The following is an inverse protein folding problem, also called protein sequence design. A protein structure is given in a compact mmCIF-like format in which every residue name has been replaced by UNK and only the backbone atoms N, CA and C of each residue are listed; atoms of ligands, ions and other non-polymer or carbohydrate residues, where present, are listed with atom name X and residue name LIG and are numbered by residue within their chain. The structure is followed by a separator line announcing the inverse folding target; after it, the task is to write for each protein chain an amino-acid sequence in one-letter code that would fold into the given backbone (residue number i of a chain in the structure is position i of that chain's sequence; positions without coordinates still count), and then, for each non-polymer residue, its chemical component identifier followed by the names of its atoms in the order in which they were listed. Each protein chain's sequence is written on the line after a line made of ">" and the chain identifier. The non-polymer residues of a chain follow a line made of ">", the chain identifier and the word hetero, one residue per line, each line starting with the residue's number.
data_IF_358232695707
#
_entry.id   IF_358232695707
#
_cell.length_a   1.000
_cell.length_b   1.000
_cell.length_c   1.000
_cell.angle_alpha   90.00
_cell.angle_beta   90.00
_cell.angle_gamma   90.00
#
_symmetry.space_group_name_H-M   'P 1'
#
loop_
_entity.id
_entity.type
_entity.pdbx_description
1 polymer ?
#
# COMPACT_ATOMS: atom_id res chain seq x y z
N UNK A 1 18.10 15.54 8.91
CA UNK A 1 17.91 16.84 9.54
C UNK A 1 17.14 16.81 10.52
N UNK A 2 16.02 15.73 10.66
CA UNK A 2 15.18 15.84 11.87
C UNK A 2 15.83 15.52 13.01
N UNK A 3 16.32 14.09 13.04
CA UNK A 3 17.34 13.61 13.92
C UNK A 3 18.63 14.28 14.79
N UNK A 4 18.99 15.02 13.92
CA UNK A 4 20.06 16.33 14.20
C UNK A 4 19.72 17.13 14.98
N UNK A 5 18.34 17.49 14.68
CA UNK A 5 17.78 18.91 15.56
C UNK A 5 17.41 18.21 16.68
N UNK A 6 16.53 17.12 16.34
CA UNK A 6 16.30 16.86 17.89
C UNK A 6 17.13 16.33 18.63
N UNK A 7 18.42 15.48 18.29
CA UNK A 7 19.97 15.88 19.11
C UNK A 7 20.44 17.17 19.50
N UNK A 8 20.09 17.90 18.65
CA UNK A 8 20.65 19.31 19.53
C UNK A 8 19.63 19.78 20.55
N UNK A 9 18.74 19.52 20.90
CA UNK A 9 17.69 20.69 21.35
C UNK A 9 17.20 19.95 22.39
N UNK A 10 16.89 18.01 22.74
CA UNK A 10 16.22 17.42 22.85
C UNK A 10 17.10 15.66 23.67
N UNK A 11 18.52 16.24 23.62
CA UNK A 11 19.05 15.00 23.79
C UNK A 11 18.54 13.89 24.66
N UNK A 12 18.98 12.65 24.77
CA UNK A 12 18.19 12.23 25.96
C UNK A 12 16.88 12.15 26.42
N UNK A 13 15.77 12.67 25.47
CA UNK A 13 14.95 12.82 26.32
C UNK A 13 13.50 12.74 25.22
N UNK A 14 14.22 12.46 24.44
CA UNK A 14 12.59 11.41 22.82
C UNK A 14 12.94 9.98 23.17
N UNK A 15 11.81 9.08 23.28
CA UNK A 15 11.64 8.05 23.32
C UNK A 15 11.05 8.05 21.66
N UNK A 16 11.92 7.26 21.17
CA UNK A 16 11.43 6.56 19.45
C UNK A 16 10.73 5.70 19.56
N UNK A 17 9.61 5.24 18.90
CA UNK A 17 9.11 3.60 18.69
C UNK A 17 9.08 3.93 17.02
N UNK A 18 9.67 2.73 16.80
CA UNK A 18 9.64 2.22 15.55
C UNK A 18 8.70 1.17 14.97
N UNK A 19 8.06 1.12 14.15
CA UNK A 19 6.79 0.49 14.02
C UNK A 19 7.40 -0.62 13.32
N UNK A 20 7.12 -1.87 13.55
CA UNK A 20 7.28 -2.89 12.49
C UNK A 20 6.21 -3.70 12.13
N UNK A 21 6.25 -4.20 10.69
CA UNK A 21 5.55 -4.51 10.21
C UNK A 21 5.82 -5.65 9.20
N UNK A 22 5.31 -6.98 9.08
CA UNK A 22 5.87 -7.83 8.10
C UNK A 22 6.53 -7.02 6.77
N UNK A 23 7.55 -7.88 5.85
CA UNK A 23 8.50 -7.37 5.02
C UNK A 23 6.91 -7.11 3.79
N UNK A 24 6.55 -8.23 3.43
CA UNK A 24 5.29 -8.78 2.45
C UNK A 24 4.12 -7.65 2.57
N UNK A 25 3.54 -6.93 3.56
CA UNK A 25 2.65 -6.29 3.73
C UNK A 25 3.11 -4.89 3.60
N UNK A 26 3.87 -4.64 4.59
CA UNK A 26 5.13 -3.24 3.97
C UNK A 26 4.99 -2.81 2.96
N UNK A 27 5.28 -3.95 1.72
CA UNK A 27 6.25 -3.88 0.48
C UNK A 27 5.02 -3.53 -0.09
N UNK A 28 3.81 -4.09 -0.15
CA UNK A 28 2.29 -4.06 -0.85
C UNK A 28 1.48 -2.43 -0.16
N UNK A 29 1.86 -2.00 0.99
CA UNK A 29 1.45 -0.67 1.44
C UNK A 29 2.08 0.43 0.51
N UNK A 30 3.62 0.35 0.36
CA UNK A 30 4.66 0.96 0.02
C UNK A 30 4.03 0.77 -2.04
N UNK A 31 3.65 0.20 -2.22
CA UNK A 31 3.18 0.06 -3.52
C UNK A 31 2.20 1.14 -4.03
N UNK A 32 1.33 1.00 -2.82
CA UNK A 32 -0.27 1.24 -2.93
C UNK A 32 0.48 3.14 -2.42
N UNK A 33 1.09 3.57 -1.90
CA UNK A 33 1.55 4.33 -1.50
C UNK A 33 2.13 5.32 -2.82
N UNK A 34 2.62 4.84 -3.08
CA UNK A 34 3.91 5.45 -4.45
C UNK A 34 2.68 5.38 -5.81
N UNK A 35 1.65 4.66 -5.99
CA UNK A 35 1.42 4.39 -7.05
C UNK A 35 0.05 4.79 -7.19
N UNK A 36 -0.90 5.07 -6.25
CA UNK A 36 -2.24 5.28 -6.32
C UNK A 36 -2.46 7.02 -7.01
N UNK A 37 -3.33 6.40 -8.05
CA UNK A 37 -3.25 7.93 -8.63
C UNK A 37 -4.71 9.08 -7.90
N UNK A 38 -4.96 8.57 -7.18
CA UNK A 38 -5.69 9.43 -5.96
C UNK A 38 -5.04 9.21 -4.56
N UNK A 39 -6.13 10.45 -4.18
CA UNK A 39 -5.42 10.71 -2.41
C UNK A 39 -6.55 10.40 -1.41
N UNK A 40 -6.24 10.18 -0.27
CA UNK A 40 -7.18 10.11 0.66
C UNK A 40 -7.93 10.78 0.79
N UNK A 41 -9.04 11.29 -0.20
CA UNK A 41 -10.44 11.94 0.12
C UNK A 41 -11.56 11.56 0.09
N UNK A 42 -12.62 12.21 -0.49
CA UNK A 42 -14.49 12.00 -0.47
C UNK A 42 -14.42 10.82 -1.42
N UNK A 43 -13.93 10.02 -2.30
CA UNK A 43 -13.68 9.08 -3.01
C UNK A 43 -14.24 9.79 -4.24
N UNK A 44 -14.34 10.70 -4.72
CA UNK A 44 -14.39 11.44 -6.23
C UNK A 44 -13.36 11.85 -6.93
N UNK A 45 -13.75 12.51 -8.65
CA UNK A 45 -12.55 12.78 -8.64
C UNK A 45 -11.74 13.58 -8.83
N UNK A 46 -11.82 14.39 -7.74
CA UNK A 46 -11.12 15.75 -7.10
C UNK A 46 -10.49 15.11 -6.61
N UNK A 47 -10.08 14.01 -5.96
CA UNK A 47 -8.94 12.82 -5.82
C UNK A 47 -7.47 12.78 -5.76
N UNK A 48 -7.92 12.49 -7.35
CA UNK A 48 -6.62 12.36 -8.47
C UNK A 48 -5.51 13.27 -8.36
N UNK A 49 -4.23 12.76 -7.93
CA UNK A 49 -2.87 13.48 -8.28
C UNK A 49 -2.57 13.90 -9.15
N UNK A 50 -2.42 15.64 -9.27
CA UNK A 50 -2.40 15.72 -10.64
C UNK A 50 -1.13 15.41 -11.70
N UNK A 51 -0.45 14.28 -11.15
CA UNK A 51 0.60 13.49 -12.34
C UNK A 51 -0.15 12.62 -13.28
N UNK A 52 -0.97 12.29 -12.25
CA UNK A 52 -1.68 11.30 -13.63
C UNK A 52 -3.31 11.76 -13.28
N UNK A 53 -3.79 12.97 -13.62
CA UNK A 53 -5.54 13.30 -14.14
C UNK A 53 -4.96 13.42 -15.50
N UNK A 54 -3.99 13.53 -16.51
CA UNK A 54 -3.61 13.30 -17.90
C UNK A 54 -3.71 11.86 -18.27
N UNK A 55 -3.81 11.21 -19.52
CA UNK A 55 -3.30 10.55 -20.27
C UNK A 55 -1.80 9.92 -20.37
N UNK A 56 -0.98 8.63 -20.40
CA UNK A 56 -0.15 9.10 -20.68
C UNK A 56 0.73 9.70 -21.93
N UNK A 57 -0.43 9.65 -22.83
CA UNK A 57 0.09 9.96 -24.16
C UNK A 57 -0.19 11.67 -24.11
N UNK A 58 -0.88 12.43 -23.33
CA UNK A 58 -0.62 13.57 -22.81
C UNK A 58 0.21 14.11 -21.62
N UNK A 59 1.17 13.28 -21.33
CA UNK A 59 2.80 13.19 -20.16
C UNK A 59 1.85 12.86 -18.90
N UNK A 60 0.90 12.19 -18.92
CA UNK A 60 0.64 11.73 -17.61
C UNK A 60 1.41 10.74 -17.03
N UNK A 61 1.17 10.24 -15.88
CA UNK A 61 2.11 8.91 -15.02
C UNK A 61 1.24 7.81 -15.67
N UNK A 62 2.02 6.78 -15.57
CA UNK A 62 1.16 5.32 -15.59
C UNK A 62 1.22 4.81 -13.99
N UNK A 63 0.42 4.17 -13.67
CA UNK A 63 0.55 3.29 -12.48
C UNK A 63 1.10 2.01 -12.96
N UNK A 64 2.12 1.34 -11.98
CA UNK A 64 2.70 0.04 -12.52
C UNK A 64 2.09 -1.01 -11.52
N UNK A 65 2.05 -2.65 -12.06
CA UNK A 65 1.08 -3.44 -10.94
C UNK A 65 2.55 -3.30 -9.92
N UNK A 66 2.20 -4.32 -9.20
CA UNK A 66 2.83 -5.34 -7.92
C UNK A 66 3.39 -6.25 -8.62
N UNK A 67 3.40 -6.38 -9.59
CA UNK A 67 4.17 -7.52 -9.93
C UNK A 67 5.61 -7.21 -10.29
N UNK A 68 5.25 -5.83 -11.44
CA UNK A 68 6.14 -4.88 -11.92
C UNK A 68 7.28 -4.11 -11.01
N UNK A 69 6.61 -3.82 -9.60
CA UNK A 69 6.86 -3.19 -8.57
C UNK A 69 7.82 -3.84 -8.17
N UNK A 70 7.20 -5.15 -7.61
CA UNK A 70 8.50 -6.03 -7.11
C UNK A 70 9.56 -7.00 -8.02
N UNK A 71 9.63 -7.07 -9.39
CA UNK A 71 10.25 -7.44 -10.31
C UNK A 71 11.56 -6.35 -9.95
N UNK A 72 11.32 -5.23 -9.80
CA UNK A 72 11.94 -3.64 -9.51
C UNK A 72 12.72 -3.64 -8.71
N UNK A 73 11.76 -3.72 -7.69
CA UNK A 73 12.53 -3.67 -6.00
C UNK A 73 13.33 -5.05 -5.67
N UNK A 74 12.79 -6.03 -6.25
CA UNK A 74 13.81 -7.32 -5.61
C UNK A 74 15.37 -7.28 -6.95
N UNK A 75 15.13 -6.75 -7.74
CA UNK A 75 16.31 -6.91 -8.86
C UNK A 75 17.49 -6.36 -8.10
N UNK A 76 18.61 -7.53 -7.80
CA UNK A 76 19.74 -7.28 -7.14
C UNK A 76 21.06 -6.45 -8.17
N UNK A 77 20.79 -6.22 -9.71
CA UNK A 77 21.32 -5.44 -10.23
C UNK A 77 21.02 -3.86 -10.94
N UNK A 78 19.87 -3.80 -10.18
CA UNK A 78 18.85 -2.69 -10.33
C UNK A 78 19.45 -1.15 -9.72
N UNK A 79 19.99 -0.37 -10.78
CA UNK A 79 20.34 1.08 -10.51
C UNK A 79 19.52 1.78 -9.37
N UNK A 80 20.54 1.51 -8.20
CA UNK A 80 19.66 2.37 -6.93
C UNK A 80 19.73 4.00 -6.76
N UNK A 81 19.09 4.58 -7.79
CA UNK A 81 19.63 6.17 -7.72
C UNK A 81 18.58 6.91 -6.99
N UNK A 82 18.79 6.62 -5.86
CA UNK A 82 18.06 7.59 -4.55
C UNK A 82 18.32 7.20 -3.34
N UNK A 83 18.80 8.96 -2.62
CA UNK A 83 19.33 8.72 -1.29
C UNK A 83 18.23 8.34 -0.05
N UNK A 84 17.01 8.13 -0.59
CA UNK A 84 15.92 7.47 0.28
C UNK A 84 16.47 6.54 0.99
N UNK A 85 15.58 6.72 2.37
CA UNK A 85 16.06 5.30 3.28
C UNK A 85 16.07 4.16 3.52
N UNK A 86 15.29 3.95 2.19
CA UNK A 86 14.69 2.45 1.83
C UNK A 86 15.62 2.18 0.56
N UNK A 87 16.28 2.76 -0.01
CA UNK A 87 17.41 2.14 -0.82
C UNK A 87 18.62 1.40 -0.04
N UNK A 88 18.75 2.18 0.93
CA UNK A 88 20.13 2.14 2.08
C UNK A 88 19.63 1.23 2.65
N UNK A 89 18.39 0.72 3.38
CA UNK A 89 17.87 -0.35 4.34
C UNK A 89 18.17 -1.59 3.16
N UNK A 90 17.54 -1.51 2.30
CA UNK A 90 17.88 -2.36 1.12
C UNK A 90 19.37 -3.12 0.89
N UNK A 91 19.92 -1.53 0.68
CA UNK A 91 21.56 -2.15 0.54
C UNK A 91 22.10 -2.63 1.69
N UNK A 92 22.29 -2.42 2.82
CA UNK A 92 22.37 -2.97 4.02
C UNK A 92 21.80 -4.57 4.35
N UNK A 93 20.67 -4.57 3.15
CA UNK A 93 20.25 -5.93 2.96
C UNK A 93 19.43 -6.16 4.52
N UNK A 94 18.83 -5.10 5.44
CA UNK A 94 17.78 -4.70 6.46
C UNK A 94 16.63 -4.43 6.43
N UNK A 95 15.59 -4.50 7.15
CA UNK A 95 14.12 -4.03 6.74
C UNK A 95 14.39 -2.90 7.54
N UNK A 96 13.91 -2.43 7.03
CA UNK A 96 13.51 -0.60 6.99
C UNK A 96 13.15 -0.35 8.22
N UNK A 97 12.23 -1.02 9.02
CA UNK A 97 12.31 -0.71 10.49
C UNK A 97 13.23 -1.05 11.72
N UNK A 98 14.08 -1.86 10.35
CA UNK A 98 15.79 -2.53 11.45
C UNK A 98 16.68 -1.32 11.01
N UNK A 99 16.41 -0.42 9.80
CA UNK A 99 17.59 0.49 9.62
C UNK A 99 16.94 1.89 10.54
N UNK A 100 15.83 2.39 11.15
CA UNK A 100 15.63 3.12 11.42
C UNK A 100 15.62 2.90 12.75
N UNK A 101 15.75 1.51 13.47
CA UNK A 101 16.40 1.65 14.67
C UNK A 101 17.86 1.83 15.14
N UNK A 102 18.26 1.18 14.17
CA UNK A 102 20.06 1.35 14.21
C UNK A 102 20.19 2.85 14.08
N UNK A 103 19.69 3.82 13.38
CA UNK A 103 19.44 4.92 12.98
C UNK A 103 19.48 6.15 14.20
N UNK A 104 18.27 5.63 14.75
CA UNK A 104 17.67 6.03 15.78
C UNK A 104 18.47 6.09 17.75
N UNK A 105 19.30 4.66 17.44
CA UNK A 105 20.07 4.21 18.40
C UNK A 105 20.99 5.63 18.78
N UNK A 106 21.59 6.02 17.31
CA UNK A 106 22.87 7.03 17.61
C UNK A 106 22.51 7.96 18.47
N UNK A 107 20.91 8.36 18.44
CA UNK A 107 20.44 9.41 18.87
C UNK A 107 19.35 9.70 20.22
N UNK A 108 19.30 8.27 20.89
CA UNK A 108 17.93 8.46 21.71
C UNK A 108 18.24 6.77 22.27
N UNK A 109 18.59 6.82 24.01
CA UNK A 109 19.01 5.73 24.24
C UNK A 109 17.35 4.93 24.29
N UNK A 110 16.45 5.32 24.46
CA UNK A 110 15.08 5.35 24.42
C UNK A 110 14.36 4.53 22.79
N UNK A 111 14.82 3.49 22.64
CA UNK A 111 14.74 3.24 20.69
C UNK A 111 13.31 1.59 21.03
N UNK A 112 12.60 1.35 20.67
CA UNK A 112 11.73 0.53 20.81
C UNK A 112 10.87 0.09 19.15
N UNK A 113 11.30 -0.94 19.07
CA UNK A 113 10.47 -1.94 17.84
C UNK A 113 9.55 -2.33 18.58
N UNK A 114 8.06 -2.05 17.93
CA UNK A 114 7.03 -2.56 18.35
C UNK A 114 6.21 -2.85 17.13
N UNK A 115 5.72 -4.30 17.76
CA UNK A 115 5.61 -5.32 16.33
C UNK A 115 3.53 -5.14 16.22
N UNK A 116 3.36 -4.48 15.20
CA UNK A 116 2.28 -4.78 14.69
C UNK A 116 1.32 -5.45 14.61
N UNK A 117 1.59 -6.84 14.19
CA UNK A 117 1.27 -8.35 14.24
C UNK A 117 1.12 -8.55 15.81
N UNK A 118 1.47 -8.65 16.47
CA UNK A 118 1.26 -8.91 18.15
C UNK A 118 0.07 -8.07 18.41
N UNK A 119 0.30 -6.88 18.03
CA UNK A 119 -0.44 -5.89 18.33
C UNK A 119 -2.09 -5.71 17.81
N UNK A 120 -2.40 -6.68 16.62
CA UNK A 120 -3.36 -7.04 15.88
C UNK A 120 -3.92 -8.24 16.23
N UNK A 121 -3.52 -9.01 17.32
CA UNK A 121 -4.08 -10.26 17.74
C UNK A 121 -5.00 -9.88 18.61
N UNK A 122 -6.70 -10.35 18.77
CA UNK A 122 -7.27 -9.73 19.53
C UNK A 122 -7.07 -10.02 20.63
N UNK A 123 -6.90 -9.38 22.06
CA UNK A 123 -6.72 -9.46 23.30
C UNK A 123 -7.94 -10.28 24.51
N UNK A 124 -7.37 -10.74 25.11
CA UNK A 124 -8.72 -11.54 26.13
C UNK A 124 -9.37 -10.06 26.39
N UNK A 125 -8.90 -9.20 27.13
CA UNK A 125 -9.18 -7.64 27.65
C UNK A 125 -10.07 -7.18 26.66
N UNK A 126 -10.22 -7.84 25.48
CA UNK A 126 -11.21 -6.52 24.47
C UNK A 126 -10.12 -5.02 23.63
N UNK A 127 -9.20 -5.04 24.43
CA UNK A 127 -8.08 -3.79 24.07
C UNK A 127 -8.08 -4.04 22.60
N UNK A 128 -7.84 -2.66 21.93
CA UNK A 128 -7.13 -2.62 20.18
C UNK A 128 -5.94 -2.54 20.08
N UNK A 129 -5.53 -1.92 19.15
CA UNK A 129 -4.48 -2.13 18.36
C UNK A 129 -4.01 -0.18 18.95
N UNK A 130 -4.71 0.25 19.00
CA UNK A 130 -4.27 1.68 18.92
C UNK A 130 -4.09 1.83 21.04
N UNK A 131 -5.01 1.58 21.80
CA UNK A 131 -5.19 1.27 22.96
C UNK A 131 -3.83 0.74 23.60
N UNK A 132 -3.06 -0.39 23.00
CA UNK A 132 -1.40 -1.34 23.23
C UNK A 132 -0.59 -0.40 22.91
N UNK A 133 -0.74 -0.12 21.71
CA UNK A 133 0.21 1.04 21.37
C UNK A 133 0.22 1.99 22.88
N UNK A 134 -0.52 2.56 22.52
CA UNK A 134 -0.25 3.94 23.55
C UNK A 134 0.20 3.26 25.42
N UNK A 135 -0.58 2.09 25.99
CA UNK A 135 0.14 1.51 27.16
C UNK A 135 1.63 1.34 27.07
N UNK A 136 1.79 0.35 25.73
CA UNK A 136 3.73 0.61 25.41
C UNK A 136 4.44 1.74 25.36
N UNK A 137 4.05 2.40 25.35
CA UNK A 137 4.36 3.73 24.55
C UNK A 137 4.81 4.76 25.16
N UNK A 138 3.49 5.15 26.54
CA UNK A 138 3.70 6.22 27.12
C UNK A 138 3.20 5.52 28.67
N UNK A 139 3.48 6.48 29.77
CA UNK A 139 3.12 6.73 31.19
C UNK A 139 1.62 6.02 30.99
N UNK A 140 1.61 5.25 31.99
CA UNK A 140 0.47 4.89 32.23
C UNK A 140 -0.89 5.98 32.50
N UNK A 141 -0.83 7.40 32.87
CA UNK A 141 -1.38 8.06 33.62
C UNK A 141 -1.60 9.06 31.97
N UNK A 142 -0.69 8.88 31.21
CA UNK A 142 -0.74 9.40 29.70
C UNK A 142 -1.25 8.50 28.95
N UNK A 143 -1.48 7.54 28.80
CA UNK A 143 -2.19 6.23 28.13
C UNK A 143 -3.13 6.27 28.30
N UNK A 144 -3.74 6.14 29.74
CA UNK A 144 -5.31 6.01 30.34
C UNK A 144 -5.99 7.38 29.99
N UNK A 145 -5.40 8.70 29.54
CA UNK A 145 -6.06 10.03 28.90
C UNK A 145 -6.51 9.69 28.34
N UNK A 146 -5.22 9.20 26.80
CA UNK A 146 -5.51 9.30 25.78
C UNK A 146 -6.22 7.86 24.94
N UNK A 147 -6.63 6.97 25.81
CA UNK A 147 -7.59 5.94 25.36
C UNK A 147 -8.71 6.61 26.07
N UNK A 148 -8.49 7.27 27.21
CA UNK A 148 -10.37 7.65 27.23
C UNK A 148 -10.39 9.16 26.56
N UNK A 149 -9.90 9.97 25.85
CA UNK A 149 -10.25 10.80 24.69
C UNK A 149 -10.52 10.30 23.44
N UNK A 150 -9.70 9.00 23.23
CA UNK A 150 -10.61 8.07 22.01
C UNK A 150 -11.86 7.76 22.07
N UNK A 151 -11.94 7.41 23.17
CA UNK A 151 -13.66 6.97 23.61
C UNK A 151 -14.32 7.89 23.38
N UNK A 152 -14.10 9.24 23.57
CA UNK A 152 -14.82 10.14 23.45
C UNK A 152 -15.43 10.85 22.51
N UNK A 153 -15.31 10.02 20.98
CA UNK A 153 -15.97 10.44 19.56
C UNK A 153 -14.25 11.17 18.86
N UNK A 154 -13.56 10.80 18.64
CA UNK A 154 -12.56 10.63 18.11
C UNK A 154 -12.48 9.65 16.72
N UNK A 155 -13.51 9.89 16.24
CA UNK A 155 -13.64 8.67 14.98
C UNK A 155 -12.76 8.96 14.04
N UNK A 156 -11.95 7.92 13.89
CA UNK A 156 -10.95 7.95 12.75
C UNK A 156 -12.07 8.55 11.07
N UNK A 157 -11.04 9.17 10.05
CA UNK A 157 -11.54 9.31 9.74
C UNK A 157 -11.38 8.31 8.25
N UNK A 158 -12.54 7.85 8.11
CA UNK A 158 -13.02 7.02 7.26
C UNK A 158 -12.20 6.89 5.87
N UNK A 159 -11.13 6.57 5.54
CA UNK A 159 -10.26 6.33 4.37
C UNK A 159 -10.64 4.87 3.20
N UNK A 160 -11.40 5.09 2.54
CA UNK A 160 -12.03 4.42 1.52
C UNK A 160 -10.80 4.08 1.10
N UNK A 161 -10.36 2.92 0.93
CA UNK A 161 -9.47 2.35 -0.13
C UNK A 161 -10.18 2.44 -1.92
N UNK A 162 -9.89 2.88 -2.26
CA UNK A 162 -10.13 2.62 -4.16
C UNK A 162 -8.83 1.61 -4.57
N UNK A 163 -9.56 0.98 -5.84
CA UNK A 163 -8.71 -0.20 -6.01
C UNK A 163 -8.03 0.37 -7.26
N UNK A 164 -6.49 0.58 -7.19
CA UNK A 164 -5.62 1.42 -8.41
C UNK A 164 -5.94 0.23 -9.66
N UNK A 165 -6.29 -0.93 -9.92
CA UNK A 165 -6.48 -1.95 -10.83
C UNK A 165 -7.50 -1.06 -11.91
N UNK A 166 -8.65 -0.60 -11.55
CA UNK A 166 -9.58 0.44 -12.62
C UNK A 166 -8.85 1.02 -13.23
N UNK A 167 -7.72 2.10 -12.79
CA UNK A 167 -6.95 3.02 -13.67
C UNK A 167 -6.36 2.61 -14.46
N UNK A 168 -4.98 1.48 -13.66
CA UNK A 168 -4.20 1.12 -14.99
C UNK A 168 -5.18 0.36 -15.90
N UNK A 169 -6.46 -0.61 -15.63
CA UNK A 169 -7.30 -0.73 -16.87
C UNK A 169 -7.93 0.24 -17.54
N UNK A 170 -7.89 0.82 -17.22
CA UNK A 170 -8.09 2.60 -18.03
C UNK A 170 -7.23 2.73 -19.06
N UNK A 171 -6.23 3.12 -18.54
CA UNK A 171 -4.74 3.64 -19.36
C UNK A 171 -4.71 2.18 -20.48
N UNK A 172 -5.05 1.56 -20.02
CA UNK A 172 -4.52 0.64 -21.09
C UNK A 172 -5.89 0.21 -22.11
N UNK A 173 -7.05 0.57 -21.63
CA UNK A 173 -8.19 0.80 -22.89
C UNK A 173 -7.50 1.59 -23.83
N UNK A 174 -7.37 3.07 -22.89
CA UNK A 174 -6.93 4.39 -23.75
C UNK A 174 -6.07 3.68 -25.22
N UNK A 175 -4.95 3.19 -24.54
CA UNK A 175 -3.45 2.60 -25.02
C UNK A 175 -4.19 1.92 -26.31
N UNK A 176 -4.84 1.42 -26.10
CA UNK A 176 -5.36 0.44 -27.27
C UNK A 176 -6.67 1.26 -28.20
N UNK A 177 -6.63 2.20 -27.58
CA UNK A 177 -7.80 2.73 -28.76
C UNK A 177 -9.10 2.51 -28.46
N UNK A 178 -9.46 2.10 -27.50
CA UNK A 178 -10.87 1.89 -26.80
C UNK A 178 -11.54 3.01 -26.72
N UNK A 179 -10.82 4.17 -26.63
CA UNK A 179 -11.60 5.44 -26.10
C UNK A 179 -11.33 7.15 -27.29
N UNK A 180 -10.34 6.39 -28.20
CA UNK A 180 -9.53 7.30 -29.20
C UNK A 180 -10.54 9.02 -29.43
N UNK A 181 -11.93 8.10 -30.04
CA UNK A 181 -12.69 9.36 -30.12
C UNK A 181 -13.49 10.21 -28.96
N UNK A 182 -12.97 9.90 -28.07
CA UNK A 182 -13.74 9.71 -26.90
C UNK A 182 -12.63 11.15 -26.08
N UNK A 183 -13.07 12.18 -25.44
CA UNK A 183 -12.13 13.61 -24.59
C UNK A 183 -13.23 13.27 -23.52
N UNK A 184 -12.98 12.65 -22.85
CA UNK A 184 -13.73 11.97 -21.23
C UNK A 184 -11.98 12.23 -20.27
N UNK A 185 -12.09 12.44 -19.36
CA UNK A 185 -11.40 12.37 -18.28
C UNK A 185 -10.50 11.62 -17.76
N UNK A 186 -9.70 10.91 -17.92
CA UNK A 186 -9.03 9.63 -17.49
C UNK A 186 -9.49 9.20 -15.47
N UNK A 187 -9.64 10.56 -14.55
CA UNK A 187 -10.16 10.13 -13.67
C UNK A 187 -11.75 9.62 -13.81
N UNK A 188 -12.56 10.42 -14.41
CA UNK A 188 -13.94 9.95 -14.71
C UNK A 188 -13.85 8.45 -15.62
N UNK A 189 -13.23 8.31 -16.53
CA UNK A 189 -12.85 6.73 -16.73
C UNK A 189 -13.03 5.71 -15.50
N UNK A 190 -12.06 5.77 -14.98
CA UNK A 190 -11.87 4.67 -13.87
C UNK A 190 -12.86 5.11 -12.64
N UNK A 191 -13.45 6.21 -12.31
CA UNK A 191 -14.79 6.06 -11.81
C UNK A 191 -15.61 5.09 -11.96
N UNK A 192 -16.08 5.24 -13.55
CA UNK A 192 -17.08 4.71 -13.94
C UNK A 192 -16.82 3.30 -14.24
N UNK A 193 -15.80 2.88 -14.70
CA UNK A 193 -15.26 1.54 -14.18
C UNK A 193 -15.22 0.68 -12.90
N UNK A 194 -15.21 1.52 -12.08
CA UNK A 194 -15.24 0.79 -10.58
C UNK A 194 -16.84 0.68 -10.46
N UNK A 195 -17.39 1.73 -10.74
CA UNK A 195 -18.98 1.99 -10.16
C UNK A 195 -19.33 0.25 -11.09
N UNK A 196 -19.42 0.27 -12.36
CA UNK A 196 -19.45 -0.83 -13.13
C UNK A 196 -19.07 -2.05 -13.15
N UNK A 197 -17.87 -2.40 -12.71
CA UNK A 197 -17.87 -3.66 -12.54
C UNK A 197 -18.06 -3.77 -10.88
N UNK A 198 -18.59 -3.32 -9.66
CA UNK A 198 -18.86 -3.46 -8.49
C UNK A 198 -20.26 -3.03 -8.45
N UNK A 199 -21.75 -2.91 -9.43
CA UNK A 199 -22.75 -2.82 -9.28
C UNK A 199 -23.23 -4.07 -10.83
N UNK A 200 -22.37 -3.63 -11.85
CA UNK A 200 -23.26 -4.79 -12.96
C UNK A 200 -22.66 -6.08 -12.91
N UNK A 201 -20.92 -6.46 -12.88
CA UNK A 201 -20.80 -7.93 -13.20
C UNK A 201 -20.51 -8.63 -12.15
N UNK A 202 -21.04 -8.27 -10.77
CA UNK A 202 -20.76 -9.39 -9.36
C UNK A 202 -20.05 -10.48 -9.33
N UNK A 203 -19.00 -10.33 -9.75
CA UNK A 203 -17.95 -11.71 -10.56
C UNK A 203 -16.88 -10.94 -9.72
N UNK A 204 -16.40 -12.03 -8.61
CA UNK A 204 -14.88 -12.03 -8.14
C UNK A 204 -13.99 -12.60 -9.00
N UNK A 205 -14.31 -12.92 -10.30
CA UNK A 205 -13.64 -14.07 -11.29
C UNK A 205 -12.97 -12.97 -12.60
N UNK A 206 -12.58 -11.91 -12.16
CA UNK A 206 -11.85 -11.28 -13.23
C UNK A 206 -10.76 -11.77 -13.57
N UNK A 207 -10.06 -11.79 -14.53
CA UNK A 207 -8.68 -12.51 -14.87
C UNK A 207 -7.49 -11.87 -13.91
N UNK A 208 -6.66 -12.22 -13.38
CA UNK A 208 -5.95 -12.08 -12.49
C UNK A 208 -4.22 -12.27 -13.22
N UNK A 209 -3.42 -11.19 -13.06
CA UNK A 209 -1.91 -11.47 -12.98
C UNK A 209 -1.28 -11.91 -11.80
N UNK A 210 -1.18 -12.49 -11.49
CA UNK A 210 -0.20 -12.69 -9.81
C UNK A 210 1.34 -12.64 -10.54
N UNK A 211 2.07 -12.90 -9.39
CA UNK A 211 3.56 -13.03 -9.21
C UNK A 211 3.58 -14.41 -9.49
N UNK A 212 5.01 -14.82 -10.31
CA UNK A 212 4.99 -16.29 -10.08
C UNK A 212 5.81 -17.05 -8.99
N UNK A 213 5.65 -18.02 -9.08
CA UNK A 213 6.00 -19.06 -7.71
C UNK A 213 7.69 -18.96 -7.66
N UNK A 214 8.31 -18.59 -7.93
CA UNK A 214 9.81 -18.23 -7.65
C UNK A 214 9.85 -17.01 -7.21
N UNK A 215 9.38 -15.78 -7.88
CA UNK A 215 9.19 -14.37 -7.27
C UNK A 215 8.40 -14.87 -6.16
N UNK A 216 7.69 -15.41 -5.45
CA UNK A 216 6.83 -15.42 -4.74
C UNK A 216 8.12 -16.34 -3.38
N UNK A 217 8.12 -17.49 -3.54
CA UNK A 217 9.39 -18.00 -2.93
C UNK A 217 10.58 -16.83 -2.18
N UNK A 218 11.32 -16.46 -3.09
CA UNK A 218 11.89 -15.09 -2.64
C UNK A 218 11.05 -14.25 -2.10
N UNK A 219 9.96 -13.74 -2.27
CA UNK A 219 10.14 -12.70 -1.36
C UNK A 219 9.05 -13.34 -0.02
N UNK A 220 8.87 -14.41 0.06
CA UNK A 220 8.66 -15.08 1.47
C UNK A 220 9.82 -14.84 2.29
N UNK A 221 11.03 -15.89 1.49
CA UNK A 221 12.03 -15.93 2.23
C UNK A 221 12.67 -14.57 2.66
N UNK A 222 12.17 -13.56 1.83
CA UNK A 222 13.50 -12.15 2.27
C UNK A 222 12.60 -11.99 3.29
N UNK A 223 10.79 -12.15 3.83
CA UNK A 223 10.08 -11.45 4.63
C UNK A 223 10.45 -12.08 6.15
N UNK A 224 10.63 -13.43 6.16
CA UNK A 224 10.83 -14.36 7.05
C UNK A 224 12.39 -13.55 7.81
N UNK A 225 13.50 -13.86 6.50
CA UNK A 225 14.93 -13.26 6.93
C UNK A 225 14.40 -11.76 7.64
N UNK A 226 13.62 -10.83 7.31
CA UNK A 226 13.45 -9.45 7.52
C UNK A 226 13.11 -9.98 9.23
N UNK A 227 12.14 -10.32 9.67
CA UNK A 227 11.28 -10.76 10.86
C UNK A 227 12.45 -11.75 11.78
N UNK A 228 13.31 -12.02 11.17
CA UNK A 228 14.53 -13.22 11.75
C UNK A 228 15.75 -11.84 12.89
N UNK A 229 15.72 -11.08 12.07
CA UNK A 229 16.47 -9.83 12.47
C UNK A 229 16.10 -9.18 13.34
N UNK A 230 14.88 -8.81 13.28
CA UNK A 230 13.82 -7.86 13.88
C UNK A 230 13.97 -8.83 15.57
N UNK A 231 13.31 -10.05 15.72
CA UNK A 231 12.92 -10.90 16.67
C UNK A 231 13.47 -12.30 16.31
N UNK A 232 14.76 -12.19 17.01
CA UNK A 232 15.97 -13.43 16.81
C UNK A 232 15.04 -14.48 17.90
N UNK A 233 14.86 -15.98 17.34
CA UNK A 233 13.94 -17.04 17.94
C UNK A 233 12.87 -16.49 18.93
N UNK A 234 12.27 -15.70 18.27
CA UNK A 234 10.63 -15.35 18.61
C UNK A 234 9.82 -15.49 17.66
N UNK A 235 10.86 -15.77 15.95
CA UNK A 235 10.02 -15.82 14.84
C UNK A 235 9.22 -17.23 14.99
N UNK A 236 8.08 -17.22 14.62
CA UNK A 236 7.08 -18.55 14.02
C UNK A 236 7.10 -18.87 12.46
N UNK A 237 7.94 -18.70 12.16
CA UNK A 237 8.50 -19.13 10.41
C UNK A 237 7.13 -20.00 9.86
N UNK A 238 6.29 -20.90 10.82
CA UNK A 238 5.04 -21.80 9.95
C UNK A 238 4.10 -20.17 10.41
N UNK A 239 3.72 -19.79 11.42
CA UNK A 239 3.09 -18.23 11.27
C UNK A 239 3.15 -17.74 9.96
N UNK A 240 4.25 -17.52 10.20
CA UNK A 240 4.46 -16.04 8.73
C UNK A 240 4.46 -16.99 7.83
N UNK A 241 4.99 -17.81 7.37
CA UNK A 241 4.41 -18.61 5.80
C UNK A 241 3.06 -19.06 5.64
N UNK A 242 2.26 -18.91 6.81
CA UNK A 242 0.56 -18.95 6.84
C UNK A 242 -0.23 -17.85 6.56
N UNK A 243 0.44 -16.94 7.43
CA UNK A 243 -0.10 -15.86 6.85
C UNK A 243 0.01 -15.31 5.52
N UNK A 244 1.42 -15.35 4.93
CA UNK A 244 1.51 -15.25 3.74
C UNK A 244 0.97 -15.73 2.71
N UNK A 245 0.83 -16.89 2.83
CA UNK A 245 0.49 -17.67 1.37
C UNK A 245 -1.21 -17.67 1.67
N UNK A 246 -2.11 -17.15 2.65
CA UNK A 246 -3.48 -17.07 2.71
C UNK A 246 -3.65 -15.44 2.28
N UNK A 247 -2.32 -14.62 2.21
CA UNK A 247 -2.51 -13.12 1.91
C UNK A 247 -2.58 -13.34 -0.10
N UNK A 248 -1.99 -14.42 -0.54
CA UNK A 248 -1.44 -15.24 -1.98
C UNK A 248 -2.68 -15.54 -2.24
N UNK A 249 -3.56 -16.60 -1.67
CA UNK A 249 -4.79 -17.07 -1.76
C UNK A 249 -5.68 -16.13 -1.87
N UNK A 250 -5.69 -14.90 -0.44
CA UNK A 250 -6.39 -13.76 -1.14
C UNK A 250 -6.22 -13.05 -2.64
N UNK A 251 -5.33 -13.18 -3.07
CA UNK A 251 -4.82 -12.44 -4.63
C UNK A 251 -4.46 -11.04 -4.14
N UNK A 252 -4.17 -10.75 -3.03
CA UNK A 252 -3.16 -9.33 -2.62
C UNK A 252 -2.53 -8.94 -3.14
N UNK A 253 -1.32 -10.16 -3.64
CA UNK A 253 -0.38 -9.64 -4.50
C UNK A 253 -0.71 -9.54 -6.11
N UNK A 254 -1.93 -9.84 -6.57
CA UNK A 254 -2.12 -9.58 -8.24
C UNK A 254 -2.98 -8.28 -8.18
N UNK A 255 -2.69 -8.32 -9.35
CA UNK A 255 -3.54 -7.05 -10.38
C UNK A 255 -4.36 -7.83 -11.33
N UNK A 256 -5.17 -7.15 -11.78
CA UNK A 256 -5.94 -7.59 -13.43
C UNK A 256 -5.11 -8.07 -14.15
N UNK A 257 -5.30 -8.94 -14.95
CA UNK A 257 -4.98 -9.07 -16.48
C UNK A 257 -5.45 -8.68 -17.25
N UNK A 258 -4.81 -6.84 -17.05
CA UNK A 258 -5.26 -5.57 -18.11
C UNK A 258 -5.20 -6.18 -19.73
N UNK A 259 -4.37 -7.04 -20.20
CA UNK A 259 -4.25 -7.47 -21.64
C UNK A 259 -5.36 -8.62 -22.11
N UNK A 260 -5.27 -9.39 -20.93
CA UNK A 260 -6.99 -10.26 -21.27
C UNK A 260 -8.15 -9.34 -21.35
N UNK A 261 -8.21 -8.93 -20.10
CA UNK A 261 -9.35 -7.59 -19.89
C UNK A 261 -9.41 -6.73 -21.18
N UNK A 262 -8.68 -5.99 -21.78
CA UNK A 262 -8.83 -5.42 -23.07
C UNK A 262 -9.66 -6.06 -24.40
N UNK A 263 -8.93 -6.83 -24.21
CA UNK A 263 -9.41 -8.16 -25.75
C UNK A 263 -10.88 -8.80 -25.07
N UNK A 264 -11.22 -8.55 -24.05
CA UNK A 264 -12.69 -9.19 -23.74
C UNK A 264 -13.97 -8.22 -24.52
N UNK A 265 -14.90 -8.86 -25.06
CA UNK A 265 -15.59 -8.12 -25.80
C UNK A 265 -16.99 -7.04 -24.68
N UNK A 266 -17.33 -7.88 -23.84
CA UNK A 266 -18.16 -7.09 -22.48
C UNK A 266 -17.01 -5.73 -22.11
N UNK A 267 -15.77 -5.65 -21.79
CA UNK A 267 -15.16 -4.82 -21.81
C UNK A 267 -14.81 -3.66 -22.20
N UNK A 268 -14.96 -4.44 -23.85
CA UNK A 268 -14.34 -3.27 -24.83
C UNK A 268 -15.32 -2.59 -25.47
N UNK A 269 -16.91 -3.38 -25.28
CA UNK A 269 -18.40 -2.96 -25.73
C UNK A 269 -18.61 -1.79 -24.40
N UNK A 270 -18.19 -2.06 -22.86
CA UNK A 270 -18.19 -1.31 -22.16
C UNK A 270 -17.58 0.19 -22.04
N UNK A 271 -15.93 0.10 -22.57
CA UNK A 271 -15.55 1.27 -23.02
C UNK A 271 -15.81 2.27 -24.21
N UNK A 272 -16.00 1.67 -25.60
CA UNK A 272 -16.66 2.08 -26.19
C UNK A 272 -17.93 2.65 -26.47
N UNK A 273 -18.76 1.73 -25.84
CA UNK A 273 -20.30 2.08 -25.99
C UNK A 273 -21.07 2.78 -24.54
N UNK A 274 -20.38 2.39 -23.53
CA UNK A 274 -21.24 2.39 -22.11
C UNK A 274 -20.83 4.12 -21.74
N UNK A 275 -19.43 3.80 -21.50
CA UNK A 275 -18.45 4.68 -20.79
C UNK A 275 -18.86 6.16 -21.33
N UNK A 276 -18.46 6.41 -22.87
CA UNK A 276 -19.80 8.05 -23.46
C UNK A 276 -20.85 8.31 -23.24
N UNK A 277 -21.45 7.05 -23.19
CA UNK A 277 -23.19 7.62 -22.89
C UNK A 277 -23.38 7.98 -21.20
N UNK A 278 -22.56 7.14 -20.38
CA UNK A 278 -22.41 7.21 -18.96
C UNK A 278 -21.85 8.77 -18.63
N UNK A 279 -21.37 9.11 -19.40
CA UNK A 279 -20.37 10.51 -19.09
C UNK A 279 -21.00 11.41 -19.50
N UNK A 280 -21.93 11.18 -21.15
CA UNK A 280 -22.71 12.46 -21.55
C UNK A 280 -23.78 12.63 -19.94
N UNK A 281 -24.44 11.68 -19.68
CA UNK A 281 -25.77 11.92 -18.74
C UNK A 281 -24.88 12.48 -17.34
N UNK A 282 -23.53 12.23 -17.49
CA UNK A 282 -23.25 12.87 -15.96
C UNK A 282 -22.96 14.78 -16.06
N UNK A 283 -22.75 14.75 -17.43
CA UNK A 283 -22.89 16.24 -17.25
C UNK A 283 -24.31 17.44 -17.43
N UNK A 284 -25.44 16.55 -17.23
CA UNK A 284 -26.80 17.21 -17.53
C UNK A 284 -27.24 16.71 -16.13
#
# INVERSE_FOLDING_TARGET
>A
MLYKLVNKYYPGRMRVVVVYRRYYEWMLSLWNEFNKPFKNGNGDTSDYRPTYQNWPSEGGKRCHTFVSFMKKFMDPEGKRTSDEYRHRAEAEHVHVAEYFRGLWSNHSSEVQVLNLHEMNVPSDDGQDATSRFLQSALTPLAAKTYTRSKDSGFGGRHNPSRNINYDILAVAAHEHGLLANQTIPRAKVAVLLEEHFMKKLNTTDLPLQCPDKELLKRFLQKSIHYEEMLYPGQTDDKEHETTFYEAVKRHKFCNFDFDALVEDEAVRTFFSKEIPRLYRRSKH
#
